data_IF_170588293175
#
_entry.id   IF_170588293175
#
_cell.length_a   1.000
_cell.length_b   1.000
_cell.length_c   1.000
_cell.angle_alpha   90.00
_cell.angle_beta   90.00
_cell.angle_gamma   90.00
#
_symmetry.space_group_name_H-M   'P 1'
#
loop_
_entity.id
_entity.type
_entity.pdbx_description
1 polymer ?
#
# COMPACT_ATOMS: atom_id res chain seq x y z
N UNK A 1 15.06 15.20 16.90
CA UNK A 1 14.71 14.11 18.02
C UNK A 1 14.12 13.52 16.91
N UNK A 2 14.07 11.66 17.29
CA UNK A 2 13.50 10.79 16.35
C UNK A 2 12.21 10.82 17.00
N UNK A 3 10.90 10.55 16.15
CA UNK A 3 10.12 10.28 17.40
C UNK A 3 9.94 9.15 17.40
N UNK A 4 9.68 8.12 18.67
CA UNK A 4 9.84 6.83 19.00
C UNK A 4 8.58 6.22 17.77
N UNK A 5 8.98 6.00 17.02
CA UNK A 5 7.78 5.48 15.95
C UNK A 5 7.14 4.69 16.14
N UNK A 6 5.61 4.56 16.98
CA UNK A 6 4.95 3.10 17.21
C UNK A 6 4.49 2.56 16.43
N UNK A 7 4.36 1.29 16.60
CA UNK A 7 3.51 0.11 15.51
C UNK A 7 2.16 0.46 16.10
N UNK A 8 1.63 0.01 14.86
CA UNK A 8 -0.16 -0.02 15.28
C UNK A 8 -0.49 -1.53 14.53
N UNK A 9 -1.76 -2.19 14.46
CA UNK A 9 -2.06 -2.83 14.43
C UNK A 9 -3.67 -3.10 13.86
N UNK A 10 -3.46 -3.39 12.16
CA UNK A 10 -4.93 -3.98 11.49
C UNK A 10 -5.40 -5.18 11.85
N UNK A 11 -6.43 -5.97 12.02
CA UNK A 11 -6.82 -7.16 12.04
C UNK A 11 -7.00 -7.56 10.64
N UNK A 12 -6.15 -8.70 10.44
CA UNK A 12 -5.61 -9.03 9.46
C UNK A 12 -5.36 -10.82 9.25
N UNK A 13 -6.02 -11.56 9.13
CA UNK A 13 -5.74 -12.97 9.80
C UNK A 13 -5.07 -13.43 8.40
N UNK A 14 -3.63 -14.28 8.64
CA UNK A 14 -2.81 -14.98 8.06
C UNK A 14 -3.11 -15.30 6.71
N UNK A 15 -4.03 -16.08 6.78
CA UNK A 15 -4.47 -16.93 5.79
C UNK A 15 -5.52 -15.74 4.60
N UNK A 16 -5.65 -14.46 5.02
CA UNK A 16 -6.30 -13.61 4.58
C UNK A 16 -4.97 -12.46 3.54
N UNK A 17 -3.74 -12.59 4.02
CA UNK A 17 -2.74 -12.28 3.45
C UNK A 17 -1.21 -12.48 3.65
N UNK A 18 -0.37 -12.88 2.55
CA UNK A 18 1.05 -13.12 2.64
C UNK A 18 1.93 -11.66 2.01
N UNK A 19 2.37 -11.52 3.04
CA UNK A 19 3.51 -10.42 2.72
C UNK A 19 4.25 -10.48 1.44
N UNK A 20 5.21 -11.32 1.88
CA UNK A 20 6.16 -11.87 0.83
C UNK A 20 5.74 -11.97 -0.69
N UNK A 21 4.99 -12.88 -0.68
CA UNK A 21 4.72 -12.94 -2.15
C UNK A 21 3.89 -12.10 -2.87
N UNK A 22 3.05 -11.27 -2.25
CA UNK A 22 2.27 -9.77 -2.45
C UNK A 22 2.86 -8.72 -2.92
N UNK A 23 3.54 -8.67 -1.86
CA UNK A 23 4.50 -7.40 -2.29
C UNK A 23 6.18 -7.42 -3.04
N UNK A 24 6.56 -8.36 -2.78
CA UNK A 24 7.97 -9.23 -3.80
C UNK A 24 7.11 -9.62 -5.32
N UNK A 25 6.17 -10.50 -5.41
CA UNK A 25 5.88 -10.99 -6.71
C UNK A 25 5.38 -10.19 -8.02
N UNK A 26 6.16 -9.22 -7.95
CA UNK A 26 5.85 -8.05 -9.08
C UNK A 26 5.02 -7.50 -9.99
N UNK A 27 3.86 -7.45 -8.59
CA UNK A 27 3.00 -6.15 -8.73
C UNK A 27 3.16 -4.73 -8.42
N UNK A 28 4.13 -4.56 -7.32
CA UNK A 28 5.10 -3.50 -6.84
C UNK A 28 6.53 -3.88 -6.80
N UNK A 29 6.82 -2.53 -7.45
CA UNK A 29 8.20 -2.39 -7.42
C UNK A 29 8.73 -1.26 -6.04
N UNK A 30 7.82 -1.23 -5.53
CA UNK A 30 7.97 -0.30 -4.21
C UNK A 30 8.59 -0.79 -2.71
N UNK A 31 8.60 -1.80 -2.84
CA UNK A 31 8.82 -2.64 -1.55
C UNK A 31 10.05 -3.41 -1.39
N UNK A 32 10.62 -3.40 -0.57
CA UNK A 32 11.86 -4.31 0.33
C UNK A 32 11.94 -5.02 1.34
N UNK A 33 12.04 -6.13 1.36
CA UNK A 33 12.70 -6.92 2.85
C UNK A 33 13.81 -5.92 3.37
N UNK A 34 12.94 -5.49 4.81
CA UNK A 34 13.53 -4.80 5.77
C UNK A 34 13.58 -5.37 6.72
N UNK A 35 15.18 -5.77 7.22
CA UNK A 35 16.15 -6.05 7.83
C UNK A 35 16.37 -5.12 9.11
N UNK A 36 15.40 -4.91 10.29
CA UNK A 36 16.09 -4.57 11.53
C UNK A 36 16.80 -5.33 12.04
N UNK A 37 18.10 -4.45 12.79
CA UNK A 37 19.29 -5.11 13.06
C UNK A 37 19.09 -6.61 14.00
N UNK A 38 20.58 -7.12 13.67
CA UNK A 38 20.59 -8.72 13.60
C UNK A 38 20.21 -9.12 14.78
N UNK A 39 19.60 -9.02 15.77
CA UNK A 39 18.39 -9.29 17.24
C UNK A 39 17.43 -10.34 16.83
N UNK A 40 16.78 -10.00 15.49
CA UNK A 40 15.36 -10.89 15.42
C UNK A 40 15.24 -11.34 14.13
N UNK A 41 16.17 -12.69 14.30
CA UNK A 41 16.06 -12.92 12.67
C UNK A 41 14.55 -13.73 12.30
N UNK A 42 13.70 -13.89 12.86
CA UNK A 42 12.24 -14.40 12.62
C UNK A 42 11.02 -13.37 12.31
N UNK A 43 11.16 -12.10 12.35
CA UNK A 43 10.32 -11.38 11.83
C UNK A 43 10.62 -11.05 10.54
N UNK A 44 10.03 -11.24 9.48
CA UNK A 44 10.73 -10.26 8.02
C UNK A 44 9.88 -8.97 8.14
N UNK A 45 9.96 -8.18 8.28
CA UNK A 45 9.58 -6.42 7.76
C UNK A 45 9.81 -6.36 6.36
N UNK A 46 8.45 -5.48 6.22
CA UNK A 46 8.87 -4.83 4.20
C UNK A 46 8.69 -3.39 4.87
N UNK A 47 9.73 -3.19 3.48
CA UNK A 47 9.62 -1.16 4.21
C UNK A 47 9.36 -1.00 2.35
N UNK A 48 8.09 -0.27 2.12
CA UNK A 48 7.84 0.18 1.01
C UNK A 48 7.40 2.07 0.49
N UNK A 49 6.74 1.85 -0.52
CA UNK A 49 6.03 3.53 -0.33
C UNK A 49 5.02 3.36 -1.32
N UNK A 50 3.93 3.65 -0.96
CA UNK A 50 2.59 4.37 -1.20
C UNK A 50 1.97 5.11 -0.69
N UNK A 51 1.13 6.10 -2.16
CA UNK A 51 -0.11 7.03 -1.17
C UNK A 51 1.06 8.01 -0.01
N UNK A 52 2.19 8.73 -1.07
CA UNK A 52 3.18 9.55 -0.50
C UNK A 52 3.51 9.29 0.81
N UNK A 53 3.83 8.05 1.42
CA UNK A 53 3.91 7.76 2.57
C UNK A 53 4.56 6.37 2.63
N UNK A 54 5.94 6.27 3.53
CA UNK A 54 6.82 5.25 3.87
C UNK A 54 6.23 4.36 4.60
N UNK A 55 6.09 3.22 4.09
CA UNK A 55 5.53 2.28 5.45
C UNK A 55 6.50 1.28 5.81
N UNK A 56 6.36 0.99 7.28
CA UNK A 56 7.61 -0.65 7.64
C UNK A 56 5.56 -1.35 7.62
N UNK A 57 6.08 -2.34 7.20
CA UNK A 57 5.13 -3.78 7.45
C UNK A 57 5.40 -5.04 8.22
N UNK A 58 4.70 -5.70 9.04
CA UNK A 58 5.16 -6.88 9.55
C UNK A 58 3.89 -7.83 9.81
N UNK A 59 3.58 -9.24 9.67
CA UNK A 59 2.44 -9.52 10.16
C UNK A 59 2.66 -10.93 11.05
N UNK A 60 1.84 -10.44 12.21
CA UNK A 60 1.38 -11.57 12.98
C UNK A 60 0.58 -12.75 12.41
N UNK A 61 0.04 -13.79 13.35
CA UNK A 61 -0.84 -14.95 12.76
C UNK A 61 -2.51 -13.73 12.52
N UNK A 62 -2.92 -12.84 13.29
CA UNK A 62 -4.00 -12.08 13.44
C UNK A 62 -4.05 -10.74 12.81
N UNK A 63 -3.19 -10.27 12.80
CA UNK A 63 -2.99 -8.86 12.46
C UNK A 63 -1.50 -8.32 11.35
N UNK A 64 -2.20 -7.58 10.95
CA UNK A 64 -0.99 -6.69 9.73
C UNK A 64 -0.68 -5.09 10.72
N UNK A 65 0.60 -5.59 11.24
CA UNK A 65 1.74 -4.14 12.15
C UNK A 65 1.91 -3.49 10.98
N UNK A 66 1.77 -2.32 10.81
CA UNK A 66 2.20 -1.34 10.41
C UNK A 66 3.11 -0.37 10.89
N UNK A 67 3.91 0.93 10.68
CA UNK A 67 4.42 2.25 11.27
C UNK A 67 4.93 2.85 9.96
N UNK A 68 4.62 4.09 10.06
CA UNK A 68 4.86 5.12 9.10
C UNK A 68 6.52 6.13 9.44
N UNK A 69 7.03 5.73 8.50
CA UNK A 69 8.61 6.33 8.41
C UNK A 69 8.71 8.01 8.09
N UNK A 70 7.87 8.02 7.45
CA UNK A 70 7.71 9.58 6.86
C UNK A 70 6.39 9.44 6.31
N UNK A 71 5.87 10.68 5.85
CA UNK A 71 4.68 11.06 5.44
C UNK A 71 4.60 12.67 4.37
N UNK A 72 3.96 13.03 3.26
CA UNK A 72 3.71 14.07 2.89
C UNK A 72 2.12 13.96 2.46
N UNK A 73 1.37 15.28 1.92
CA UNK A 73 0.12 15.62 1.74
C UNK A 73 -0.21 14.71 0.06
N UNK A 74 -1.19 14.61 0.21
CA UNK A 74 -1.70 14.28 -1.23
C UNK A 74 -2.75 15.36 -2.01
N UNK A 75 -1.96 16.03 -3.01
CA UNK A 75 -1.10 15.95 -3.82
C UNK A 75 0.27 16.21 -3.20
N UNK A 76 0.98 15.73 -3.64
CA UNK A 76 2.33 16.79 -2.55
C UNK A 76 2.38 18.45 -3.04
N UNK A 77 2.38 18.83 -2.48
CA UNK A 77 2.06 20.23 -2.68
C UNK A 77 3.41 21.28 -2.98
N UNK A 78 4.78 19.98 -2.73
CA UNK A 78 5.75 20.57 -3.46
C UNK A 78 6.55 20.40 -4.46
N UNK A 79 5.51 18.86 -5.17
CA UNK A 79 5.50 18.82 -6.41
C UNK A 79 5.43 20.22 -7.47
N UNK A 80 6.42 20.27 -7.90
CA UNK A 80 6.43 21.78 -8.99
C UNK A 80 6.08 20.70 -10.31
N UNK A 81 4.79 21.70 -10.85
CA UNK A 81 4.56 21.35 -12.19
C UNK A 81 5.45 21.44 -13.66
N UNK A 82 6.19 21.02 -13.55
CA UNK A 82 7.18 21.72 -14.34
C UNK A 82 7.19 22.73 -15.93
N UNK A 83 6.03 21.37 -16.02
CA UNK A 83 5.24 21.64 -17.76
C UNK A 83 3.91 22.74 -17.47
N UNK A 84 3.48 23.42 -16.08
CA UNK A 84 3.00 24.35 -16.62
C UNK A 84 3.65 25.97 -16.30
N UNK A 85 4.07 26.12 -17.13
CA UNK A 85 4.11 27.53 -17.69
C UNK A 85 3.15 28.79 -17.04
N UNK A 86 3.22 29.44 -16.96
CA UNK A 86 1.65 30.47 -16.05
C UNK A 86 0.30 30.20 -17.21
N UNK A 87 0.01 29.80 -16.79
CA UNK A 87 -1.51 29.64 -17.90
C UNK A 87 -2.06 29.76 -15.99
N UNK A 88 -3.32 30.51 -15.86
CA UNK A 88 -4.30 31.09 -14.82
C UNK A 88 -4.43 29.15 -14.66
N UNK A 89 -4.49 29.18 -13.51
CA UNK A 89 -5.17 28.54 -12.74
C UNK A 89 -6.95 28.36 -13.38
N UNK A 90 -7.71 27.58 -14.00
CA UNK A 90 -8.91 27.51 -14.55
C UNK A 90 -9.49 28.17 -13.24
N UNK A 91 -10.26 29.42 -12.57
CA UNK A 91 -11.24 29.33 -11.74
C UNK A 91 -12.17 28.04 -11.74
N UNK A 92 -11.96 26.86 -11.48
CA UNK A 92 -13.19 25.88 -11.76
C UNK A 92 -14.18 25.96 -10.77
N UNK A 93 -15.73 25.55 -11.11
CA UNK A 93 -16.66 25.65 -10.21
C UNK A 93 -16.90 25.28 -9.62
N UNK A 94 -17.40 25.84 -8.45
CA UNK A 94 -17.88 25.54 -7.05
C UNK A 94 -18.79 24.14 -7.38
N UNK A 95 -18.02 22.89 -6.87
CA UNK A 95 -19.53 21.97 -6.67
C UNK A 95 -18.76 20.99 -7.12
N UNK A 96 -17.21 20.12 -7.84
CA UNK A 96 -16.95 19.12 -7.90
C UNK A 96 -15.60 18.41 -8.25
N UNK A 97 -14.65 19.34 -6.93
CA UNK A 97 -13.27 18.78 -7.22
C UNK A 97 -13.65 17.34 -6.05
N UNK A 98 -13.46 16.35 -6.95
CA UNK A 98 -13.05 15.00 -6.63
C UNK A 98 -11.73 14.76 -6.05
N UNK A 99 -11.26 14.99 -4.46
CA UNK A 99 -9.87 14.93 -3.83
C UNK A 99 -9.28 14.07 -5.01
N UNK A 100 -7.95 14.64 -5.35
CA UNK A 100 -7.15 13.73 -6.38
C UNK A 100 -6.91 12.04 -5.27
N UNK A 101 -6.36 12.35 -4.47
CA UNK A 101 -6.61 11.26 -3.48
C UNK A 101 -7.59 10.59 -3.35
N UNK A 102 -8.72 10.94 -3.61
CA UNK A 102 -9.77 10.07 -3.97
C UNK A 102 -10.42 9.15 -5.29
N UNK A 103 -9.11 10.35 -6.48
CA UNK A 103 -9.55 9.37 -7.66
C UNK A 103 -8.35 8.38 -7.39
N UNK A 104 -7.00 8.61 -6.93
CA UNK A 104 -5.86 8.03 -7.28
C UNK A 104 -5.80 6.68 -6.14
N UNK A 105 -6.29 6.98 -5.28
CA UNK A 105 -6.00 6.36 -3.71
C UNK A 105 -7.40 5.80 -3.13
N UNK A 106 -8.51 5.96 -3.84
CA UNK A 106 -9.73 5.97 -3.34
C UNK A 106 -10.33 5.76 -2.09
N UNK A 107 -9.38 6.79 -1.59
CA UNK A 107 -9.66 7.40 0.19
C UNK A 107 -9.80 8.80 0.00
N UNK A 108 -10.62 9.80 0.48
CA UNK A 108 -10.90 10.88 0.63
C UNK A 108 -9.45 11.47 1.71
N UNK A 109 -8.54 12.53 1.45
CA UNK A 109 -7.57 13.28 1.82
C UNK A 109 -8.58 13.26 3.09
N UNK A 110 -8.28 13.26 4.68
CA UNK A 110 -8.94 14.06 5.66
C UNK A 110 -9.17 15.85 5.63
N UNK A 111 -10.03 15.93 6.13
CA UNK A 111 -9.90 17.67 5.89
C UNK A 111 -8.99 18.44 7.55
N UNK A 112 -8.75 17.17 8.30
CA UNK A 112 -8.17 17.46 9.35
C UNK A 112 -7.10 16.63 9.95
N UNK A 113 -5.70 17.27 10.54
CA UNK A 113 -4.88 16.64 10.58
C UNK A 113 -4.69 16.00 11.82
N UNK A 114 -4.24 15.25 12.58
CA UNK A 114 -4.43 14.40 13.57
C UNK A 114 -3.81 15.27 14.94
N UNK A 115 -4.52 15.41 15.73
CA UNK A 115 -4.03 16.30 17.14
C UNK A 115 -3.01 16.22 18.01
N UNK A 116 -2.06 15.12 17.01
CA UNK A 116 -1.07 15.26 17.74
C UNK A 116 0.10 14.79 16.86
N UNK A 117 1.43 15.68 17.63
CA UNK A 117 2.42 15.49 16.44
C UNK A 117 3.45 14.40 15.74
N UNK A 118 2.37 13.12 16.15
CA UNK A 118 3.44 11.77 15.83
C UNK A 118 3.13 11.82 14.11
N UNK A 119 1.80 11.78 13.87
CA UNK A 119 1.46 11.33 12.44
C UNK A 119 0.34 12.72 11.82
N UNK A 120 0.55 12.74 10.22
CA UNK A 120 -0.15 13.91 9.88
C UNK A 120 -1.48 13.84 9.82
N UNK A 121 -2.17 12.76 9.55
CA UNK A 121 -3.50 11.92 9.58
C UNK A 121 -4.41 11.29 10.70
N UNK A 122 -5.72 10.73 11.06
CA UNK A 122 -5.91 9.82 12.09
C UNK A 122 -5.78 8.62 11.76
N UNK A 123 -5.26 7.57 12.82
CA UNK A 123 -5.10 5.97 12.72
C UNK A 123 -5.70 5.26 11.68
N UNK A 124 -6.85 6.05 11.53
CA UNK A 124 -8.22 5.24 11.05
C UNK A 124 -8.40 5.85 9.35
N UNK A 125 -7.74 6.81 8.96
CA UNK A 125 -6.84 7.26 7.04
C UNK A 125 -6.39 6.12 6.54
N UNK A 126 -4.69 5.93 7.90
CA UNK A 126 -3.67 4.87 7.19
C UNK A 126 -4.63 3.32 7.03
N UNK A 127 -5.52 3.13 7.85
CA UNK A 127 -5.79 1.71 8.26
C UNK A 127 -6.97 1.48 6.75
N UNK A 128 -7.68 2.79 6.39
CA UNK A 128 -8.39 2.85 5.22
C UNK A 128 -7.26 2.90 3.68
N UNK A 129 -6.18 3.38 3.76
CA UNK A 129 -5.46 3.13 2.60
C UNK A 129 -4.68 1.63 2.91
N UNK A 130 -4.50 0.91 3.76
CA UNK A 130 -4.14 -0.49 3.74
C UNK A 130 -5.25 -1.41 3.35
N UNK A 131 -6.29 -0.83 3.44
CA UNK A 131 -7.29 -1.62 3.20
C UNK A 131 -7.81 -2.11 2.19
N UNK A 132 -7.95 -0.74 1.47
CA UNK A 132 -8.16 -0.61 -0.13
C UNK A 132 -6.62 -1.04 -0.68
N UNK A 133 -5.74 -0.99 -0.47
CA UNK A 133 -4.09 -1.50 -1.27
C UNK A 133 -3.90 -2.72 -1.35
N UNK A 134 -4.41 -3.33 -0.26
CA UNK A 134 -4.92 -4.68 -0.12
C UNK A 134 -5.81 -5.44 -0.23
N UNK A 135 -7.03 -4.58 -0.92
CA UNK A 135 -8.17 -5.28 -1.03
C UNK A 135 -8.37 -6.25 -0.02
N UNK A 136 -8.52 -5.62 0.82
CA UNK A 136 -9.51 -6.41 2.32
C UNK A 136 -10.45 -6.62 2.41
N UNK A 137 -11.00 -5.94 1.26
CA UNK A 137 -13.11 -6.31 1.51
C UNK A 137 -13.20 -7.20 0.85
N UNK A 138 -12.36 -7.94 0.21
CA UNK A 138 -12.56 -9.62 -0.44
C UNK A 138 -12.31 -10.55 0.82
N UNK A 139 -12.94 -11.93 0.38
CA UNK A 139 -12.37 -12.76 1.87
C UNK A 139 -11.68 -14.16 0.63
N UNK A 140 -10.39 -13.74 0.73
CA UNK A 140 -9.53 -14.12 0.27
C UNK A 140 -9.51 -15.75 -0.08
N UNK A 141 -9.83 -16.26 1.03
CA UNK A 141 -10.48 -17.55 1.61
C UNK A 141 -11.29 -18.57 0.57
N UNK A 142 -12.60 -17.58 1.14
CA UNK A 142 -13.81 -18.10 -0.29
C UNK A 142 -12.84 -18.23 -1.95
N UNK A 143 -11.89 -17.26 -2.11
CA UNK A 143 -12.23 -16.94 -3.60
C UNK A 143 -11.36 -18.63 -3.48
N UNK A 144 -10.15 -18.71 -2.64
CA UNK A 144 -9.09 -19.60 -2.83
C UNK A 144 -10.09 -20.81 -3.21
N UNK A 145 -11.08 -21.17 -1.77
CA UNK A 145 -12.20 -22.42 -2.01
C UNK A 145 -12.95 -22.62 -3.37
N UNK A 146 -13.71 -21.59 -3.83
CA UNK A 146 -13.56 -21.78 -5.08
C UNK A 146 -12.49 -22.32 -6.46
N UNK A 147 -11.51 -21.69 -6.62
CA UNK A 147 -10.57 -21.67 -7.38
C UNK A 147 -10.03 -23.43 -7.20
N UNK A 148 -9.95 -23.68 -6.24
CA UNK A 148 -9.29 -24.85 -5.63
C UNK A 148 -10.44 -26.13 -6.39
N UNK A 149 -11.64 -25.78 -6.31
CA UNK A 149 -12.71 -27.00 -6.27
C UNK A 149 -13.07 -26.88 -8.12
N UNK A 150 -12.70 -25.38 -8.91
CA UNK A 150 -12.49 -25.57 -10.18
C UNK A 150 -11.45 -25.97 -10.83
N UNK A 151 -9.97 -26.39 -10.48
CA UNK A 151 -9.46 -26.35 -10.94
C UNK A 151 -7.94 -27.35 -10.13
N UNK A 152 -7.76 -28.53 -11.08
CA UNK A 152 -6.57 -28.99 -10.00
C UNK A 152 -5.39 -28.52 -10.09
N UNK A 153 -4.47 -28.13 -10.97
CA UNK A 153 -3.51 -27.22 -10.87
C UNK A 153 -3.42 -26.52 -10.08
N UNK A 154 -4.33 -25.24 -9.82
CA UNK A 154 -4.73 -24.43 -8.46
C UNK A 154 -4.53 -25.48 -7.51
N UNK A 155 -5.45 -25.93 -7.03
CA UNK A 155 -5.58 -26.91 -5.50
C UNK A 155 -4.06 -27.52 -5.49
N UNK A 156 -3.04 -27.98 -6.17
CA UNK A 156 -1.60 -27.97 -6.04
C UNK A 156 -1.11 -27.24 -5.71
N UNK A 157 -0.87 -26.20 -6.30
CA UNK A 157 -0.68 -24.64 -6.00
C UNK A 157 -0.63 -24.22 -4.89
N UNK A 158 -2.00 -23.79 -4.62
CA UNK A 158 -2.93 -23.09 -3.30
C UNK A 158 -2.12 -23.51 -1.92
N UNK A 159 -1.79 -24.86 -2.00
CA UNK A 159 -1.11 -25.05 -0.78
C UNK A 159 0.59 -24.49 -0.44
N UNK A 160 1.04 -24.48 -1.78
CA UNK A 160 2.38 -23.74 -1.59
C UNK A 160 2.38 -22.04 -1.56
N UNK A 161 1.70 -21.14 -2.04
CA UNK A 161 1.01 -19.88 -2.33
C UNK A 161 -0.36 -19.69 -1.54
N UNK A 162 -0.23 -19.74 -0.47
CA UNK A 162 -1.84 -19.17 0.02
C UNK A 162 -1.58 -17.94 0.27
N UNK A 163 -2.78 -17.03 0.29
CA UNK A 163 -3.18 -15.68 0.58
C UNK A 163 -2.25 -14.77 -0.25
N UNK A 164 -2.18 -14.75 -1.34
CA UNK A 164 -1.21 -14.07 -1.92
C UNK A 164 -2.18 -13.45 -2.73
N UNK A 165 -2.17 -12.02 -2.86
CA UNK A 165 -3.30 -10.63 -3.32
C UNK A 165 -3.46 -9.73 -4.55
N UNK A 166 -3.72 -9.83 -4.77
CA UNK A 166 -3.50 -8.27 -6.09
C UNK A 166 -3.36 -6.70 -5.65
N UNK A 167 -2.85 -6.09 -5.85
CA UNK A 167 -2.84 -4.94 -5.13
C UNK A 167 -3.83 -4.31 -6.04
N UNK A 168 -4.12 -3.14 -5.47
CA UNK A 168 -5.34 -1.88 -5.58
C UNK A 168 -3.41 -0.20 -5.61
N UNK A 169 -3.12 -0.54 -6.42
CA UNK A 169 -1.92 0.97 -6.98
C UNK A 169 -2.77 1.77 -7.04
N UNK A 170 -1.73 3.32 -7.29
CA UNK A 170 -2.28 4.30 -7.76
C UNK A 170 -1.78 4.27 -9.85
N UNK A 171 -3.23 4.10 -10.24
CA UNK A 171 -2.69 3.97 -11.85
C UNK A 171 -1.89 5.02 -12.34
N UNK A 172 -1.21 6.06 -11.91
CA UNK A 172 -0.24 6.74 -12.68
C UNK A 172 1.38 6.00 -12.17
N UNK A 173 1.18 5.48 -11.18
CA UNK A 173 2.70 4.75 -10.65
C UNK A 173 2.57 3.37 -11.48
N UNK A 174 1.41 2.83 -11.15
CA UNK A 174 1.53 1.56 -11.87
C UNK A 174 2.36 1.75 -13.29
N UNK A 175 1.19 2.88 -14.18
CA UNK A 175 1.45 2.64 -15.06
C UNK A 175 2.78 3.04 -15.96
N UNK A 176 3.68 3.43 -15.10
CA UNK A 176 4.94 3.95 -15.53
C UNK A 176 6.10 2.90 -14.87
N UNK A 177 5.68 2.41 -13.70
CA UNK A 177 6.30 1.05 -13.18
C UNK A 177 5.92 -0.10 -14.51
N UNK A 178 5.58 -0.30 -15.06
CA UNK A 178 5.19 -1.46 -16.38
C UNK A 178 5.73 -0.63 -17.42
N UNK A 179 5.69 0.43 -17.82
CA UNK A 179 6.40 1.13 -18.73
C UNK A 179 8.01 0.52 -18.65
N UNK A 180 8.62 1.10 -17.39
CA UNK A 180 10.12 0.47 -17.11
C UNK A 180 10.30 -1.09 -17.21
N UNK A 181 9.30 -1.69 -16.96
CA UNK A 181 9.76 -3.07 -16.85
C UNK A 181 9.39 -3.64 -18.06
N UNK A 182 8.98 -3.32 -19.02
CA UNK A 182 9.05 -4.22 -20.42
C UNK A 182 10.36 -4.50 -20.62
N UNK A 183 10.57 -5.97 -21.07
CA UNK A 183 11.63 -6.56 -21.47
C UNK A 183 12.95 -6.30 -20.24
N UNK A 184 12.10 -6.46 -19.05
CA UNK A 184 13.43 -6.39 -18.16
C UNK A 184 13.03 -8.00 -16.72
N UNK A 185 13.70 -7.76 -15.67
CA UNK A 185 13.53 -8.65 -15.11
C UNK A 185 12.85 -8.23 -13.83
N UNK A 186 12.61 -8.60 -12.31
CA UNK A 186 12.22 -8.17 -11.24
C UNK A 186 13.01 -7.19 -10.69
N UNK A 187 14.49 -7.90 -10.63
CA UNK A 187 15.63 -6.90 -10.22
C UNK A 187 16.30 -6.08 -10.56
N UNK A 188 16.06 -5.64 -11.81
CA UNK A 188 16.85 -4.84 -13.11
C UNK A 188 16.18 -3.28 -12.50
#
# INVERSE_FOLDING_TARGET
MAATIKWRSLLCDYNQLQLKATLLGGQSFRWKNFKPTALDQHETEFIGVFANIVWVLRQTERELQYRIVGEQPYPNKANRDVIKSPIPEPQQPPGNVRNLAEVRLKVAEPSEYATGEELLYPASYYEQLLRIYFRLDVDLEQQYQQWIRCHEHFATSAAKFYAVRQLDQDPVENLFCFICSQNNNIAR
#
